data_IF_060114856007
#
_entry.id   IF_060114856007
#
_cell.length_a   1.000
_cell.length_b   1.000
_cell.length_c   1.000
_cell.angle_alpha   90.00
_cell.angle_beta   90.00
_cell.angle_gamma   90.00
#
_symmetry.space_group_name_H-M   'P 1'
#
loop_
_entity.id
_entity.type
_entity.pdbx_description
1 polymer ?
#
# COMPACT_ATOMS: atom_id res chain seq x y z
N UNK A 1 -55.66 -17.45 23.00
CA UNK A 1 -55.68 -16.63 23.84
C UNK A 1 -55.13 -15.19 23.34
N UNK A 2 -55.61 -14.51 22.24
CA UNK A 2 -56.42 -12.92 22.42
C UNK A 2 -56.17 -12.40 24.11
N UNK A 3 -55.17 -11.23 23.46
CA UNK A 3 -55.29 -10.02 24.72
C UNK A 3 -54.82 -9.08 24.02
N UNK A 4 -55.36 -8.62 22.75
CA UNK A 4 -55.82 -6.99 22.75
C UNK A 4 -55.26 -5.79 23.56
N UNK A 5 -55.29 -4.71 23.22
CA UNK A 5 -54.06 -3.56 23.47
C UNK A 5 -55.83 -2.57 24.73
N UNK A 6 -55.01 -2.02 25.36
CA UNK A 6 -55.96 -0.72 25.88
C UNK A 6 -54.97 0.04 26.11
N UNK A 7 -55.41 1.05 25.35
CA UNK A 7 -54.50 2.59 25.41
C UNK A 7 -55.78 3.42 26.20
N UNK A 8 -55.59 3.90 27.16
CA UNK A 8 -55.97 5.83 27.29
C UNK A 8 -54.57 6.50 27.87
N UNK A 9 -55.45 8.12 27.70
CA UNK A 9 -54.80 9.01 28.07
C UNK A 9 -54.82 9.85 28.76
N UNK A 10 -54.07 10.62 29.57
CA UNK A 10 -53.87 11.68 30.15
C UNK A 10 -52.88 12.98 29.63
N UNK A 11 -53.85 13.59 29.38
CA UNK A 11 -53.59 15.27 29.25
C UNK A 11 -52.36 15.76 30.00
N UNK A 12 -51.15 16.62 29.25
CA UNK A 12 -50.85 17.56 30.47
C UNK A 12 -51.17 18.85 29.59
N UNK A 13 -50.72 19.96 30.35
CA UNK A 13 -52.13 21.17 30.15
C UNK A 13 -50.67 22.27 29.28
N UNK A 14 -51.18 22.30 28.24
CA UNK A 14 -50.27 23.55 27.20
C UNK A 14 -50.09 24.81 28.01
N UNK A 15 -49.00 25.29 28.87
CA UNK A 15 -48.88 26.59 28.97
C UNK A 15 -48.50 27.70 27.55
N UNK A 16 -48.95 28.52 27.84
CA UNK A 16 -48.39 29.20 26.42
C UNK A 16 -47.53 30.31 27.19
N UNK A 17 -46.48 30.51 26.54
CA UNK A 17 -45.54 31.18 26.39
C UNK A 17 -45.49 32.73 25.33
N UNK A 18 -45.43 33.67 25.89
CA UNK A 18 -45.96 35.14 24.82
C UNK A 18 -44.54 35.35 23.78
N UNK A 19 -44.84 34.75 22.71
CA UNK A 19 -43.78 36.01 21.65
C UNK A 19 -43.22 37.25 22.11
N UNK A 20 -41.75 37.74 22.63
CA UNK A 20 -41.47 38.79 22.76
C UNK A 20 -40.32 38.90 21.83
N UNK A 21 -40.04 39.42 21.01
CA UNK A 21 -38.96 40.05 20.32
C UNK A 21 -38.51 41.39 20.77
N UNK A 22 -37.64 40.83 21.85
CA UNK A 22 -36.40 42.21 21.72
C UNK A 22 -35.11 42.15 21.57
N UNK A 23 -34.51 43.13 20.85
CA UNK A 23 -33.21 42.97 20.61
C UNK A 23 -32.58 43.55 21.74
N UNK A 24 -31.65 42.48 22.48
CA UNK A 24 -30.33 43.09 23.43
C UNK A 24 -29.18 42.04 23.25
N UNK A 25 -27.80 42.85 22.58
CA UNK A 25 -26.70 42.88 23.19
C UNK A 25 -26.00 41.11 23.84
N UNK A 26 -24.72 40.25 22.92
CA UNK A 26 -23.57 40.05 23.41
C UNK A 26 -23.40 39.76 24.88
N UNK A 27 -23.82 38.65 25.16
CA UNK A 27 -23.40 37.97 26.23
C UNK A 27 -21.78 37.78 26.51
N UNK A 28 -21.17 38.06 25.99
CA UNK A 28 -19.23 37.98 25.88
C UNK A 28 -18.58 38.45 27.14
N UNK A 29 -19.39 39.19 28.46
CA UNK A 29 -18.36 40.09 29.43
C UNK A 29 -19.13 39.48 30.76
N UNK A 30 -19.67 38.42 30.88
CA UNK A 30 -19.87 38.23 32.58
C UNK A 30 -19.81 37.13 32.72
N UNK A 31 -18.62 36.38 32.41
CA UNK A 31 -17.46 35.29 33.53
C UNK A 31 -16.12 35.77 33.12
N UNK A 32 -15.31 35.87 34.28
CA UNK A 32 -13.91 35.76 34.27
C UNK A 32 -13.32 34.06 34.61
N UNK A 33 -13.12 33.66 33.43
CA UNK A 33 -12.54 32.00 34.07
C UNK A 33 -12.97 30.81 33.08
N UNK A 34 -13.17 31.19 31.88
CA UNK A 34 -13.43 29.74 30.91
C UNK A 34 -11.85 30.02 30.17
N UNK A 35 -10.75 29.09 30.92
CA UNK A 35 -10.10 28.85 29.82
C UNK A 35 -10.41 28.33 28.92
N UNK A 36 -9.81 28.39 27.60
CA UNK A 36 -9.86 27.75 26.50
C UNK A 36 -9.68 26.47 26.46
N UNK A 37 -10.38 25.31 26.26
CA UNK A 37 -10.38 23.83 26.46
C UNK A 37 -8.87 23.83 25.92
N UNK A 38 -8.19 23.69 27.28
CA UNK A 38 -7.05 23.41 26.85
C UNK A 38 -6.68 21.81 26.22
N UNK A 39 -6.60 21.69 25.08
CA UNK A 39 -6.00 20.36 23.84
C UNK A 39 -5.53 19.03 25.01
N UNK A 40 -5.97 18.43 25.55
CA UNK A 40 -5.02 17.27 26.23
C UNK A 40 -3.86 16.96 25.23
N UNK A 41 -2.66 17.11 25.81
CA UNK A 41 -1.98 16.48 24.43
C UNK A 41 -2.22 15.19 24.03
N UNK A 42 -1.99 14.66 22.92
CA UNK A 42 -2.11 13.73 22.28
C UNK A 42 -1.49 12.99 22.42
N UNK A 43 -1.60 11.36 22.63
CA UNK A 43 -0.43 10.25 23.09
C UNK A 43 0.13 9.86 21.68
N UNK A 44 0.71 9.39 21.57
CA UNK A 44 1.64 8.49 20.28
C UNK A 44 0.58 8.02 19.58
N UNK A 45 0.07 7.30 20.55
CA UNK A 45 -0.74 6.32 19.47
C UNK A 45 -1.71 7.59 18.73
N UNK A 46 -2.78 8.47 19.31
CA UNK A 46 -3.54 9.42 18.48
C UNK A 46 -2.74 10.03 17.46
N UNK A 47 -1.77 10.73 17.91
CA UNK A 47 -0.52 10.98 16.78
C UNK A 47 -0.78 10.69 15.53
N UNK A 48 0.02 9.25 15.94
CA UNK A 48 0.46 8.37 14.85
C UNK A 48 -0.99 7.95 13.76
N UNK A 49 -1.83 7.65 14.67
CA UNK A 49 -3.22 7.78 13.99
C UNK A 49 -3.61 9.20 12.83
N UNK A 50 -3.51 9.66 13.42
CA UNK A 50 -4.00 11.12 12.84
C UNK A 50 -3.04 11.22 11.37
N UNK A 51 -1.77 11.32 11.83
CA UNK A 51 -1.05 10.87 10.66
C UNK A 51 -1.17 10.04 9.40
N UNK A 52 -1.04 8.77 9.94
CA UNK A 52 -1.65 8.02 8.75
C UNK A 52 -2.92 8.14 8.19
N UNK A 53 -4.22 8.85 8.99
CA UNK A 53 -5.33 9.18 8.33
C UNK A 53 -4.56 10.33 7.58
N UNK A 54 -4.26 11.33 7.53
CA UNK A 54 -4.03 12.55 6.79
C UNK A 54 -2.84 11.89 5.46
N UNK A 55 -2.35 10.90 5.95
CA UNK A 55 -1.63 10.29 4.25
C UNK A 55 -2.80 8.91 3.89
N UNK A 56 -3.42 9.16 3.67
CA UNK A 56 -5.12 8.60 3.06
C UNK A 56 -5.03 6.74 3.50
N UNK A 57 -5.08 6.81 4.57
CA UNK A 57 -4.78 5.32 5.32
C UNK A 57 -6.42 4.74 5.31
N UNK A 58 -6.68 3.78 4.78
CA UNK A 58 -8.43 3.71 4.86
C UNK A 58 -8.65 2.62 5.74
N UNK A 59 -7.48 1.38 5.46
CA UNK A 59 -7.88 0.38 6.20
C UNK A 59 -6.71 -0.14 7.22
N UNK A 60 -7.08 -0.71 8.17
CA UNK A 60 -5.76 -1.81 9.00
C UNK A 60 -6.32 -2.89 9.20
N UNK A 61 -5.58 -3.75 8.75
CA UNK A 61 -5.91 -5.34 9.42
C UNK A 61 -4.61 -6.34 9.99
N UNK A 62 -5.69 -6.95 11.12
CA UNK A 62 -4.62 -7.34 11.95
C UNK A 62 -5.03 -8.26 13.17
N UNK A 63 -4.53 -8.44 14.76
CA UNK A 63 -4.71 -9.49 15.18
C UNK A 63 -3.74 -8.64 16.53
N UNK A 64 -5.12 -8.13 17.06
CA UNK A 64 -5.08 -7.69 18.91
C UNK A 64 -4.16 -8.55 19.69
N UNK A 65 -3.48 -7.81 20.87
CA UNK A 65 -2.74 -8.50 21.88
C UNK A 65 -2.04 -7.26 23.07
N UNK A 66 -1.54 -7.60 23.98
CA UNK A 66 -2.26 -6.77 25.17
C UNK A 66 -0.92 -5.55 24.90
N UNK A 67 0.20 -6.25 24.46
CA UNK A 67 0.97 -4.95 23.86
C UNK A 67 0.69 -3.77 22.65
N UNK A 68 -0.19 -4.06 21.96
CA UNK A 68 -0.59 -3.38 21.24
C UNK A 68 -1.45 -2.60 21.23
N UNK A 69 -2.14 -2.92 22.44
CA UNK A 69 -4.32 -2.47 23.48
C UNK A 69 -4.24 -1.17 22.56
N UNK A 70 -3.04 -0.46 23.32
CA UNK A 70 -3.08 1.30 23.20
C UNK A 70 -3.48 1.92 21.92
N UNK A 71 -2.30 1.34 21.01
CA UNK A 71 -2.66 2.03 19.39
C UNK A 71 -4.05 1.26 18.80
N UNK A 72 -4.27 0.05 18.80
CA UNK A 72 -5.31 -0.82 18.30
C UNK A 72 -6.66 -0.15 18.99
N UNK A 73 -6.66 0.13 20.12
CA UNK A 73 -8.00 1.09 21.01
C UNK A 73 -7.96 2.24 19.92
N UNK A 74 -6.80 3.09 20.14
CA UNK A 74 -6.74 4.17 19.17
C UNK A 74 -7.15 4.27 17.45
N UNK A 75 -6.84 3.39 16.93
CA UNK A 75 -7.40 2.45 15.36
C UNK A 75 -8.71 2.49 15.73
N UNK A 76 -9.45 2.20 16.07
CA UNK A 76 -10.90 1.50 16.69
C UNK A 76 -11.80 3.09 16.86
N UNK A 77 -11.02 4.05 17.60
CA UNK A 77 -12.10 5.15 17.51
C UNK A 77 -11.82 6.39 15.90
N UNK A 78 -10.93 6.16 15.31
CA UNK A 78 -10.46 6.89 14.09
C UNK A 78 -11.35 6.26 13.32
N UNK A 79 -10.63 7.24 11.92
CA UNK A 79 -11.62 6.88 10.10
C UNK A 79 -11.04 5.90 9.50
N UNK A 80 -10.08 5.41 10.20
CA UNK A 80 -9.59 4.01 9.87
C UNK A 80 -10.39 3.11 10.05
N UNK A 81 -10.80 2.27 9.27
CA UNK A 81 -11.59 0.59 9.36
C UNK A 81 -10.61 0.05 9.43
N UNK A 82 -10.95 -0.75 10.78
CA UNK A 82 -10.34 -1.60 11.46
C UNK A 82 -10.96 -3.27 11.10
N UNK A 83 -9.79 -3.98 10.56
CA UNK A 83 -10.79 -5.19 10.15
C UNK A 83 -9.37 -5.96 11.09
N UNK A 84 -10.37 -7.04 11.88
CA UNK A 84 -9.62 -7.75 12.70
C UNK A 84 -9.91 -9.42 12.20
N UNK A 85 -8.63 -10.58 12.56
CA UNK A 85 -8.86 -11.14 11.85
C UNK A 85 -8.09 -12.65 12.62
N UNK A 86 -8.20 -13.83 11.82
CA UNK A 86 -7.82 -14.97 13.23
C UNK A 86 -6.64 -15.80 13.32
N UNK A 87 -5.43 -14.87 11.98
CA UNK A 87 -4.06 -15.05 12.02
C UNK A 87 -3.25 -13.72 11.27
N UNK A 88 -2.31 -13.18 11.80
CA UNK A 88 -1.86 -12.44 11.28
C UNK A 88 -1.19 -12.25 9.95
N UNK A 89 -0.97 -13.36 9.62
CA UNK A 89 0.07 -13.43 7.99
C UNK A 89 -1.74 -13.90 7.34
N UNK A 90 -2.87 -13.58 7.38
CA UNK A 90 -4.03 -13.86 6.49
C UNK A 90 -4.46 -12.22 7.09
N UNK A 91 -3.88 -11.20 8.16
CA UNK A 91 -4.16 -9.81 8.03
C UNK A 91 -3.25 -9.55 6.85
N UNK A 92 -1.79 -9.64 6.78
CA UNK A 92 -1.10 -9.35 6.06
C UNK A 92 -1.16 -9.22 4.84
N UNK A 93 -1.82 -10.66 4.22
CA UNK A 93 -2.36 -11.06 2.93
C UNK A 93 -3.50 -10.09 2.65
N UNK A 94 -4.82 -9.87 3.23
CA UNK A 94 -5.65 -9.32 2.93
C UNK A 94 -5.03 -7.63 2.69
N UNK A 95 -4.64 -7.24 3.66
CA UNK A 95 -3.93 -5.83 3.29
C UNK A 95 -3.20 -5.72 2.20
N UNK A 96 -2.14 -5.93 1.82
CA UNK A 96 -1.14 -6.62 0.48
C UNK A 96 -2.30 -6.44 -0.45
N UNK A 97 -3.55 -7.04 -0.95
CA UNK A 97 -4.54 -7.15 -1.78
C UNK A 97 -5.37 -5.76 -2.14
N UNK A 98 -5.90 -5.66 -0.57
CA UNK A 98 -6.34 -4.05 -0.03
C UNK A 98 -5.81 -2.47 -0.95
N UNK A 99 -4.45 -3.25 -0.82
CA UNK A 99 -3.56 -2.09 -1.32
C UNK A 99 -3.83 -1.75 -3.33
N UNK A 100 -3.45 -3.16 -3.30
CA UNK A 100 -3.74 -3.01 -5.48
C UNK A 100 -5.13 -2.62 -5.31
N UNK A 101 -6.56 -3.13 -4.70
CA UNK A 101 -7.76 -2.82 -4.87
C UNK A 101 -8.14 -1.55 -5.05
N UNK A 102 -7.51 -0.80 -3.43
CA UNK A 102 -7.80 0.71 -3.27
C UNK A 102 -6.81 1.62 -4.18
N UNK A 103 -5.33 1.39 -4.09
CA UNK A 103 -4.45 2.65 -4.49
C UNK A 103 -3.92 3.55 -2.71
N UNK A 104 -4.91 3.18 -1.78
CA UNK A 104 -4.42 3.81 -0.54
C UNK A 104 -3.53 2.99 0.05
N UNK A 105 -2.54 3.94 0.83
CA UNK A 105 -1.67 2.90 1.51
C UNK A 105 -2.70 1.82 2.95
N UNK A 106 -2.24 0.56 3.39
CA UNK A 106 -2.66 -0.01 4.34
C UNK A 106 -2.08 0.40 5.46
N UNK A 107 -2.48 -0.37 6.91
CA UNK A 107 -2.02 -0.40 7.70
C UNK A 107 -2.10 -2.10 7.89
N UNK A 108 -0.82 -2.97 8.66
CA UNK A 108 -0.90 -3.97 9.37
C UNK A 108 -1.08 -3.55 10.97
N UNK A 109 -1.54 -4.56 11.90
CA UNK A 109 -1.10 -4.67 13.22
C UNK A 109 -1.31 -5.19 13.99
N UNK A 110 0.28 -5.74 14.66
CA UNK A 110 0.44 -7.27 15.98
C UNK A 110 0.54 -6.39 16.63
N UNK A 111 0.78 -7.78 17.83
CA UNK A 111 1.23 -7.45 18.99
C UNK A 111 2.46 -7.68 18.97
N UNK A 112 3.05 -7.91 20.45
CA UNK A 112 4.71 -8.26 20.33
C UNK A 112 4.78 -9.90 19.94
N UNK A 113 6.30 -10.41 19.66
CA UNK A 113 6.76 -11.83 19.53
C UNK A 113 5.92 -12.52 18.40
N UNK A 114 5.07 -13.26 18.69
CA UNK A 114 4.37 -14.53 17.68
C UNK A 114 3.69 -13.57 17.16
N UNK A 115 2.92 -12.17 17.43
CA UNK A 115 2.28 -11.66 15.83
C UNK A 115 3.18 -10.92 15.17
N UNK A 116 4.47 -10.80 15.38
CA UNK A 116 4.98 -10.64 14.11
C UNK A 116 5.80 -11.16 13.75
N UNK A 117 6.09 -12.32 14.30
CA UNK A 117 6.89 -13.33 13.17
C UNK A 117 5.68 -13.96 12.52
N UNK A 118 4.47 -14.39 12.45
CA UNK A 118 3.24 -15.09 12.25
C UNK A 118 3.00 -13.82 10.77
N UNK A 119 3.26 -12.64 11.00
CA UNK A 119 2.59 -11.66 10.16
C UNK A 119 3.74 -11.49 8.72
N UNK A 120 5.25 -12.02 9.16
CA UNK A 120 6.82 -11.69 8.09
C UNK A 120 6.05 -12.55 6.46
N UNK A 121 5.40 -13.57 6.45
CA UNK A 121 5.47 -13.98 4.97
C UNK A 121 4.51 -12.91 4.43
N UNK A 122 3.58 -12.14 4.84
CA UNK A 122 2.52 -11.72 4.15
C UNK A 122 3.30 -10.14 4.26
N UNK A 123 4.07 -9.81 5.27
CA UNK A 123 4.82 -8.71 4.72
C UNK A 123 5.67 -8.73 3.65
N UNK A 124 6.64 -9.54 3.44
CA UNK A 124 7.27 -10.01 2.81
C UNK A 124 6.83 -10.46 0.79
N UNK A 125 5.90 -10.95 1.19
CA UNK A 125 4.89 -10.36 -0.01
C UNK A 125 4.61 -9.36 -0.27
N UNK A 126 4.06 -8.38 0.46
CA UNK A 126 4.05 -7.08 0.41
C UNK A 126 4.92 -6.73 0.07
N UNK A 127 6.41 -6.66 0.15
CA UNK A 127 7.73 -6.38 -0.43
C UNK A 127 8.09 -6.56 -1.90
N UNK A 128 7.80 -8.09 -2.17
CA UNK A 128 8.27 -8.10 -3.57
C UNK A 128 7.15 -7.62 -4.59
N UNK A 129 5.85 -7.63 -4.05
CA UNK A 129 4.89 -7.27 -4.47
C UNK A 129 4.61 -5.73 -5.15
N UNK A 130 5.15 -4.96 -4.36
CA UNK A 130 5.24 -3.68 -4.01
C UNK A 130 4.11 -3.09 -3.75
N UNK A 131 3.28 -3.74 -2.86
CA UNK A 131 2.66 -3.08 -1.95
C UNK A 131 3.17 -1.65 -1.31
N UNK A 132 2.14 -0.90 -0.55
CA UNK A 132 2.23 -0.12 0.37
C UNK A 132 1.38 -0.19 1.37
N UNK A 133 2.11 -0.60 2.85
CA UNK A 133 1.75 -1.02 3.82
C UNK A 133 2.90 -0.68 5.12
N UNK A 134 2.51 -0.03 6.35
CA UNK A 134 2.70 0.42 7.35
C UNK A 134 2.54 -0.96 8.55
N UNK A 135 3.71 -1.35 8.62
CA UNK A 135 3.13 -2.47 9.76
C UNK A 135 3.24 -1.68 11.39
N UNK A 136 2.31 -1.83 12.17
CA UNK A 136 2.45 -1.33 13.41
C UNK A 136 2.34 -2.52 14.36
N UNK A 137 3.51 -2.71 15.11
CA UNK A 137 4.06 -4.33 16.05
C UNK A 137 3.74 -3.22 17.66
N UNK A 138 3.56 -3.96 19.02
CA UNK A 138 3.50 -4.26 19.73
C UNK A 138 5.65 -4.36 20.26
N UNK A 139 5.97 -3.36 21.38
CA UNK A 139 7.35 -3.89 21.64
C UNK A 139 7.78 -4.14 23.09
N UNK A 140 8.70 -4.81 23.35
CA UNK A 140 9.17 -4.63 24.87
C UNK A 140 9.99 -3.08 25.49
N UNK A 141 8.76 -2.62 26.51
CA UNK A 141 9.36 -1.61 27.10
C UNK A 141 11.01 -1.55 27.53
N UNK A 142 11.66 -0.55 27.27
CA UNK A 142 13.16 -0.29 27.19
C UNK A 142 13.61 -0.97 28.89
N UNK A 143 12.63 -0.91 29.82
CA UNK A 143 13.03 -1.51 31.36
C UNK A 143 13.34 -2.92 31.69
N UNK A 144 12.80 -3.58 30.63
CA UNK A 144 12.02 -5.09 30.43
C UNK A 144 12.89 -6.04 29.64
N UNK A 145 13.57 -5.19 28.87
CA UNK A 145 14.21 -5.90 27.65
C UNK A 145 15.95 -6.52 28.63
N UNK A 146 16.12 -7.93 28.06
CA UNK A 146 16.94 -8.49 28.52
C UNK A 146 16.65 -9.47 29.76
N UNK A 147 15.28 -9.43 30.28
CA UNK A 147 14.67 -9.95 31.49
C UNK A 147 14.04 -10.91 31.19
N UNK A 148 13.67 -11.49 30.45
CA UNK A 148 12.59 -13.01 29.78
C UNK A 148 10.92 -12.26 30.36
N UNK A 149 11.02 -10.92 29.90
CA UNK A 149 10.06 -10.44 29.82
C UNK A 149 8.77 -11.21 29.26
N UNK A 150 7.50 -11.58 29.61
CA UNK A 150 6.43 -11.88 28.91
C UNK A 150 6.62 -11.56 27.31
N UNK A 151 6.60 -12.40 26.07
CA UNK A 151 6.45 -12.34 24.85
C UNK A 151 7.97 -10.90 24.62
N UNK A 152 8.74 -11.31 24.83
CA UNK A 152 9.77 -10.04 24.42
C UNK A 152 10.06 -10.17 23.50
N UNK A 153 9.58 -8.54 22.64
CA UNK A 153 10.40 -8.42 21.75
C UNK A 153 11.02 -7.30 22.20
N UNK A 154 12.56 -7.86 21.88
CA UNK A 154 13.61 -7.20 22.03
C UNK A 154 14.62 -7.58 21.10
N UNK A 155 16.11 -6.24 20.84
CA UNK A 155 17.23 -7.04 20.25
C UNK A 155 18.23 -8.18 20.73
N UNK A 156 17.50 -8.46 22.52
CA UNK A 156 17.96 -9.64 22.96
C UNK A 156 17.29 -11.22 22.49
N UNK A 157 15.87 -11.20 21.90
CA UNK A 157 14.76 -12.56 22.16
C UNK A 157 14.82 -12.50 20.57
N UNK A 158 15.16 -11.47 19.37
CA UNK A 158 14.36 -11.29 18.23
C UNK A 158 15.79 -10.79 17.61
N UNK A 159 15.91 -11.71 16.36
CA UNK A 159 16.67 -11.32 15.31
C UNK A 159 16.87 -9.30 14.91
N UNK A 160 17.89 -9.01 15.21
CA UNK A 160 17.96 -7.39 15.03
C UNK A 160 17.92 -7.22 13.35
N UNK A 161 18.86 -7.51 12.75
CA UNK A 161 18.98 -7.36 11.11
C UNK A 161 17.46 -7.93 10.63
N UNK A 162 17.08 -7.56 9.85
CA UNK A 162 15.68 -7.57 9.02
C UNK A 162 14.40 -7.36 9.74
N UNK A 163 14.38 -7.26 11.20
CA UNK A 163 13.13 -7.16 11.80
C UNK A 163 13.16 -5.66 12.46
N UNK A 164 13.97 -5.35 12.69
CA UNK A 164 14.07 -4.28 13.24
C UNK A 164 14.85 -3.10 12.27
N UNK A 165 15.63 -3.41 11.37
CA UNK A 165 16.26 -2.22 10.79
C UNK A 165 15.83 -2.47 9.00
N UNK A 166 16.37 -1.22 8.23
CA UNK A 166 15.84 -1.69 6.91
C UNK A 166 16.72 -2.22 6.45
N UNK A 167 16.07 -2.97 4.94
CA UNK A 167 16.92 -3.74 4.69
C UNK A 167 15.78 -4.54 3.86
N UNK A 168 16.19 -5.89 3.60
CA UNK A 168 15.36 -6.40 2.28
C UNK A 168 13.75 -6.69 2.61
N UNK A 169 13.63 -6.67 4.06
CA UNK A 169 12.21 -6.95 4.41
C UNK A 169 11.27 -6.01 4.11
N UNK A 170 12.13 -4.57 4.66
CA UNK A 170 10.94 -3.55 5.22
C UNK A 170 12.18 -2.29 5.05
N UNK A 171 11.55 -1.40 4.00
CA UNK A 171 11.55 -0.25 3.16
C UNK A 171 12.48 0.56 4.72
N UNK A 172 11.93 0.57 5.31
CA UNK A 172 11.99 1.79 6.50
C UNK A 172 11.83 0.75 8.06
N UNK A 173 12.56 0.72 9.07
CA UNK A 173 12.49 -0.44 10.39
C UNK A 173 12.81 0.59 11.64
N UNK A 174 11.88 1.05 12.36
CA UNK A 174 12.78 1.39 13.75
C UNK A 174 11.95 1.08 15.04
N UNK A 175 12.37 0.83 15.95
CA UNK A 175 11.85 0.59 17.46
C UNK A 175 11.89 1.93 17.95
N UNK A 176 10.40 2.73 18.60
CA UNK A 176 10.76 3.86 19.56
C UNK A 176 10.76 3.39 20.66
N UNK A 177 11.32 4.44 21.08
CA UNK A 177 12.71 4.53 22.02
C UNK A 177 12.04 5.77 22.77
N UNK A 178 11.33 7.06 22.14
CA UNK A 178 10.83 7.84 22.91
C UNK A 178 10.18 8.82 22.38
N UNK A 179 8.77 9.56 22.65
CA UNK A 179 7.81 10.24 21.84
C UNK A 179 8.49 11.39 21.09
N UNK A 180 9.26 11.87 20.99
CA UNK A 180 10.15 12.99 20.18
C UNK A 180 10.76 11.90 18.53
N UNK A 181 10.36 10.97 18.64
CA UNK A 181 11.11 10.46 17.13
C UNK A 181 9.62 10.38 16.62
N UNK A 182 8.51 10.74 16.50
CA UNK A 182 7.49 10.81 15.85
C UNK A 182 7.30 11.50 14.69
N UNK A 183 7.84 12.54 14.73
CA UNK A 183 8.33 13.92 13.63
C UNK A 183 9.39 13.58 12.60
N UNK A 184 10.12 12.90 13.14
CA UNK A 184 10.67 12.02 12.18
C UNK A 184 10.04 11.08 11.58
N UNK A 185 9.61 9.80 12.15
CA UNK A 185 9.32 8.62 11.74
C UNK A 185 7.86 9.10 10.66
N UNK A 186 7.55 10.33 10.59
CA UNK A 186 5.86 10.43 9.85
C UNK A 186 6.97 10.90 8.56
N UNK A 187 7.79 12.07 9.08
CA UNK A 187 8.33 12.28 7.46
C UNK A 187 8.83 10.91 6.79
N UNK A 188 9.63 10.46 7.44
CA UNK A 188 10.42 8.96 6.62
C UNK A 188 8.85 8.20 5.70
N UNK A 189 8.30 7.90 6.76
CA UNK A 189 6.76 7.66 6.25
C UNK A 189 6.24 8.20 4.83
N UNK A 190 5.91 9.95 5.30
CA UNK A 190 5.42 10.03 3.76
C UNK A 190 6.56 10.44 2.71
N UNK A 191 7.52 10.75 3.18
CA UNK A 191 8.87 10.40 1.67
C UNK A 191 8.87 8.63 1.08
N UNK A 192 8.75 7.51 2.09
CA UNK A 192 8.73 6.44 1.65
C UNK A 192 6.98 5.83 1.39
N UNK A 193 6.14 6.31 1.35
CA UNK A 193 5.01 6.22 0.74
C UNK A 193 4.58 7.38 -0.57
N UNK A 194 5.25 8.23 -0.89
CA UNK A 194 5.73 8.99 -2.04
C UNK A 194 6.14 8.45 -3.03
N UNK A 195 6.97 7.32 -3.04
CA UNK A 195 7.85 7.19 -4.07
C UNK A 195 6.45 6.16 -5.08
N UNK A 196 7.20 6.05 -6.41
CA UNK A 196 6.73 5.15 -7.12
C UNK A 196 6.41 3.51 -7.32
N UNK A 197 7.56 3.30 -6.60
CA UNK A 197 7.82 1.89 -5.98
C UNK A 197 6.81 1.41 -4.30
N UNK A 198 6.70 0.29 -4.85
CA UNK A 198 6.27 -0.13 -3.54
C UNK A 198 7.51 0.50 -2.15
N UNK A 199 6.06 -0.15 -0.81
CA UNK A 199 6.77 0.53 0.14
C UNK A 199 6.46 -0.05 1.51
N UNK A 200 7.32 -0.77 2.42
CA UNK A 200 7.05 -2.13 3.46
C UNK A 200 7.58 -0.71 4.96
N UNK A 201 7.28 -0.80 5.56
CA UNK A 201 7.52 0.24 6.90
C UNK A 201 7.25 -0.54 7.88
N UNK A 202 7.63 -0.95 9.14
CA UNK A 202 7.82 -1.40 10.21
C UNK A 202 8.54 -0.39 11.82
N UNK A 203 7.11 -0.40 12.23
CA UNK A 203 7.31 0.62 13.32
C UNK A 203 7.36 -0.40 14.39
N UNK A 204 7.97 -0.87 15.50
CA UNK A 204 7.81 -1.21 16.91
C UNK A 204 7.61 -0.12 18.31
N UNK A 205 6.44 -0.54 18.68
CA UNK A 205 6.27 0.84 19.63
C UNK A 205 5.82 0.53 20.86
N UNK A 206 6.60 0.40 21.72
CA UNK A 206 6.68 -0.24 23.81
C UNK A 206 5.11 0.46 24.19
N UNK A 207 4.55 -0.26 24.85
CA UNK A 207 3.48 -0.10 25.38
C UNK A 207 3.29 1.52 26.21
N UNK A 208 4.41 1.43 27.10
CA UNK A 208 4.62 2.93 27.45
C UNK A 208 4.96 3.75 26.78
N UNK A 209 5.44 4.09 25.90
CA UNK A 209 5.38 4.84 24.41
C UNK A 209 4.39 5.33 23.55
N UNK A 210 3.48 3.99 23.32
CA UNK A 210 1.84 4.59 22.74
C UNK A 210 1.13 5.01 24.03
N UNK A 211 1.48 5.16 24.83
CA UNK A 211 0.49 5.95 25.60
C UNK A 211 1.30 6.68 26.55
N UNK A 212 2.37 7.64 26.05
CA UNK A 212 3.25 8.84 25.85
C UNK A 212 3.08 10.16 25.74
N UNK A 213 2.49 11.19 26.28
CA UNK A 213 2.04 12.64 25.60
C UNK A 213 3.53 13.04 24.28
N UNK A 214 2.65 13.57 23.43
CA UNK A 214 3.75 13.80 22.17
C UNK A 214 4.13 15.75 22.88
N UNK A 215 5.16 16.08 23.01
CA UNK A 215 5.33 17.17 23.19
C UNK A 215 5.66 18.05 21.95
N UNK A 216 5.74 17.30 20.47
CA UNK A 216 6.50 17.91 19.57
C UNK A 216 4.96 18.43 18.35
N UNK A 217 4.79 19.80 18.06
CA UNK A 217 4.08 19.75 17.02
C UNK A 217 4.52 18.55 15.70
N UNK A 218 3.93 18.13 15.26
CA UNK A 218 3.44 17.32 14.31
C UNK A 218 3.44 17.91 13.03
N UNK A 219 4.97 17.16 11.78
CA UNK A 219 4.59 17.96 10.56
C UNK A 219 3.30 17.88 9.73
N UNK A 220 3.18 18.91 9.23
CA UNK A 220 1.65 18.82 8.12
C UNK A 220 2.29 18.26 6.76
N UNK A 221 2.12 17.08 7.09
CA UNK A 221 2.12 15.38 6.10
C UNK A 221 1.69 16.03 4.51
N UNK A 222 2.03 15.99 3.47
CA UNK A 222 1.46 15.55 2.33
C UNK A 222 1.93 14.58 1.91
N UNK A 223 1.34 13.77 1.00
CA UNK A 223 2.29 12.43 0.01
C UNK A 223 2.07 13.78 -1.61
N UNK A 224 3.08 13.83 -1.88
CA UNK A 224 3.04 14.33 -3.33
C UNK A 224 3.96 13.53 -4.02
N UNK A 225 3.50 12.65 -5.03
CA UNK A 225 4.04 11.28 -5.47
C UNK A 225 5.14 11.95 -6.48
N UNK A 226 6.13 11.43 -6.36
CA UNK A 226 7.16 11.55 -7.44
C UNK A 226 6.96 11.39 -8.79
N UNK A 227 6.20 11.95 -10.21
CA UNK A 227 6.32 11.26 -11.12
C UNK A 227 7.70 11.23 -11.94
N UNK A 228 7.88 9.94 -12.45
CA UNK A 228 8.59 9.40 -13.18
C UNK A 228 8.76 10.06 -14.33
N UNK A 229 9.60 10.81 -14.86
CA UNK A 229 10.06 11.90 -16.37
C UNK A 229 10.09 10.98 -16.94
N UNK A 230 9.88 10.37 -18.40
CA UNK A 230 10.43 9.63 -19.49
C UNK A 230 10.83 11.02 -20.50
N UNK A 231 12.09 10.83 -21.05
CA UNK A 231 12.81 11.95 -21.86
C UNK A 231 11.82 11.80 -23.19
N UNK A 232 11.22 12.94 -23.96
CA UNK A 232 10.51 13.03 -25.86
C UNK A 232 11.85 12.05 -26.08
N UNK A 233 13.07 12.18 -26.31
CA UNK A 233 13.98 11.04 -26.67
C UNK A 233 13.58 9.74 -26.77
N UNK A 234 13.57 9.14 -25.30
CA UNK A 234 13.43 7.71 -25.43
C UNK A 234 12.07 7.40 -25.50
N UNK A 235 11.06 8.47 -25.93
CA UNK A 235 9.65 8.12 -26.13
C UNK A 235 9.90 8.58 -27.69
N UNK A 236 10.70 8.86 -28.54
CA UNK A 236 10.74 9.05 -29.91
C UNK A 236 11.77 7.64 -29.95
N UNK A 237 12.49 7.56 -29.53
CA UNK A 237 13.47 6.23 -30.31
C UNK A 237 12.76 4.99 -29.96
N UNK A 238 11.85 5.10 -28.69
CA UNK A 238 10.75 3.97 -29.08
C UNK A 238 10.01 3.52 -29.92
N UNK A 239 9.69 4.69 -30.25
CA UNK A 239 8.48 4.55 -31.56
C UNK A 239 9.02 4.27 -32.62
N UNK A 240 10.55 4.99 -33.12
CA UNK A 240 11.08 4.33 -34.37
C UNK A 240 10.99 3.03 -34.11
N UNK A 241 11.77 2.71 -33.06
CA UNK A 241 11.76 1.09 -32.98
C UNK A 241 10.81 0.34 -33.29
N UNK A 242 9.42 0.57 -33.03
CA UNK A 242 8.13 0.22 -32.63
C UNK A 242 7.73 0.41 -34.05
N UNK A 243 8.52 1.14 -34.98
CA UNK A 243 7.98 1.30 -36.62
C UNK A 243 8.97 0.45 -37.52
N UNK A 244 10.04 -0.18 -37.33
CA UNK A 244 10.41 -0.80 -37.73
C UNK A 244 10.21 -2.30 -38.14
N UNK A 245 8.68 -2.33 -38.06
CA UNK A 245 8.38 -4.11 -38.09
C UNK A 245 7.10 -4.17 -37.28
N UNK A 246 6.54 -5.86 -36.81
CA UNK A 246 5.81 -6.00 -36.51
C UNK A 246 5.98 -6.18 -35.15
N UNK A 247 5.21 -5.63 -34.09
CA UNK A 247 5.39 -5.71 -32.37
C UNK A 247 4.71 -6.85 -31.74
N UNK A 248 4.83 -7.15 -30.81
CA UNK A 248 3.97 -7.56 -29.78
C UNK A 248 3.93 -6.86 -28.38
N UNK A 249 3.04 -6.75 -27.65
CA UNK A 249 2.77 -6.22 -26.45
C UNK A 249 3.07 -7.19 -25.12
N UNK A 250 4.32 -7.18 -24.08
CA UNK A 250 4.13 -8.33 -23.44
C UNK A 250 3.73 -7.39 -21.55
N UNK A 251 2.50 -7.67 -21.58
CA UNK A 251 1.77 -6.58 -20.24
C UNK A 251 2.07 -7.93 -19.15
N UNK A 252 2.32 -6.90 -18.13
CA UNK A 252 2.52 -7.18 -16.29
C UNK A 252 1.82 -6.53 -15.35
N UNK A 253 1.81 -6.95 -14.40
CA UNK A 253 1.14 -6.20 -13.17
C UNK A 253 1.35 -4.72 -13.13
N UNK A 254 2.86 -4.81 -13.70
CA UNK A 254 3.21 -3.07 -12.96
C UNK A 254 2.65 -2.25 -14.08
N UNK A 255 1.95 -2.76 -15.18
CA UNK A 255 1.00 -2.04 -16.50
C UNK A 255 -0.24 -2.10 -16.03
N UNK A 256 -0.81 -2.36 -14.85
CA UNK A 256 -2.46 -2.30 -14.42
C UNK A 256 -3.17 -1.09 -14.20
N UNK A 257 -2.83 0.18 -14.25
CA UNK A 257 -3.07 1.47 -14.49
C UNK A 257 -3.59 2.16 -15.90
N UNK A 258 -2.66 1.21 -16.53
CA UNK A 258 -2.36 1.32 -18.20
C UNK A 258 -3.26 0.65 -18.77
N UNK A 259 -4.71 0.38 -18.50
CA UNK A 259 -5.07 -0.78 -19.23
C UNK A 259 -5.36 -0.09 -20.39
N UNK A 260 -6.36 1.02 -20.19
CA UNK A 260 -6.61 2.37 -21.51
C UNK A 260 -5.88 2.44 -22.19
N UNK A 261 -4.78 3.18 -22.27
CA UNK A 261 -3.37 3.31 -23.18
C UNK A 261 -2.47 1.98 -23.83
N UNK A 262 -2.91 1.09 -23.22
CA UNK A 262 -2.04 -0.22 -23.85
C UNK A 262 -3.52 -0.82 -24.58
N UNK A 263 -4.43 -0.67 -24.81
CA UNK A 263 -5.52 -1.13 -25.19
C UNK A 263 -5.51 0.25 -27.07
N UNK A 264 -5.41 1.23 -26.54
CA UNK A 264 -5.56 2.50 -27.46
C UNK A 264 -4.09 1.97 -28.56
N UNK A 265 -2.71 1.72 -27.74
CA UNK A 265 -1.98 1.38 -28.67
C UNK A 265 -2.17 0.10 -29.30
N UNK A 266 -2.24 -1.04 -28.95
CA UNK A 266 -2.85 -2.10 -29.61
C UNK A 266 -3.69 -2.49 -30.54
N UNK A 267 -4.69 -1.34 -30.60
CA UNK A 267 -5.76 -1.07 -31.59
C UNK A 267 -5.64 -0.20 -32.77
N UNK A 268 -4.35 0.68 -32.96
CA UNK A 268 -4.10 1.92 -33.59
C UNK A 268 -2.45 1.25 -34.41
N UNK A 269 -2.38 0.06 -33.91
CA UNK A 269 -1.06 -0.66 -34.55
C UNK A 269 -1.11 -1.80 -34.74
N UNK A 270 -2.17 -2.94 -34.43
CA UNK A 270 -2.70 -4.14 -34.58
C UNK A 270 -1.49 -4.99 -34.18
N UNK A 271 -0.82 -4.35 -32.98
CA UNK A 271 0.09 -5.36 -32.42
C UNK A 271 -0.68 -6.10 -31.61
N UNK A 272 -0.24 -7.72 -31.59
CA UNK A 272 -0.61 -9.24 -30.68
C UNK A 272 -0.26 -8.48 -29.14
N UNK A 273 -1.06 -8.90 -28.24
CA UNK A 273 -1.13 -8.68 -26.61
C UNK A 273 -1.07 -10.03 -26.13
N UNK A 274 0.11 -10.18 -25.13
CA UNK A 274 0.13 -11.38 -24.67
C UNK A 274 0.29 -10.54 -23.24
N UNK A 275 -0.17 -11.35 -21.75
CA UNK A 275 0.32 -11.24 -20.47
C UNK A 275 0.96 -12.50 -19.84
N UNK A 276 1.45 -11.67 -18.43
CA UNK A 276 1.65 -12.73 -17.39
C UNK A 276 0.47 -12.95 -16.53
N UNK A 277 0.79 -14.17 -15.82
CA UNK A 277 0.02 -14.79 -15.29
C UNK A 277 -0.85 -13.53 -14.08
N UNK A 278 -0.17 -12.31 -13.58
CA UNK A 278 -0.46 -11.10 -12.49
C UNK A 278 -0.72 -10.20 -13.69
N UNK A 279 -0.65 -10.24 -14.89
CA UNK A 279 -1.25 -9.46 -15.76
C UNK A 279 -2.74 -9.59 -16.73
N UNK A 280 -2.98 -10.62 -16.43
CA UNK A 280 -4.57 -11.15 -16.68
C UNK A 280 -5.87 -9.82 -15.94
N UNK A 281 -6.42 -9.77 -16.94
CA UNK A 281 -7.04 -8.40 -17.03
C UNK A 281 -7.05 -7.39 -17.37
N UNK A 282 -6.00 -7.12 -17.54
CA UNK A 282 -5.11 -5.64 -18.16
C UNK A 282 -6.00 -5.24 -19.39
N UNK A 283 -5.31 -6.31 -20.06
CA UNK A 283 -5.88 -5.94 -22.01
C UNK A 283 -6.97 -7.42 -21.72
N UNK A 284 -8.31 -7.06 -22.44
CA UNK A 284 -9.87 -7.69 -22.07
C UNK A 284 -9.65 -9.45 -22.93
N UNK A 285 -9.42 -10.32 -22.34
CA UNK A 285 -8.88 -11.37 -22.84
C UNK A 285 -9.41 -12.01 -24.14
N UNK A 286 -10.82 -11.45 -24.61
CA UNK A 286 -12.08 -11.88 -25.56
C UNK A 286 -11.85 -10.58 -26.68
N UNK A 287 -10.59 -10.18 -26.77
CA UNK A 287 -10.40 -9.29 -27.37
C UNK A 287 -9.45 -9.61 -28.48
N UNK A 288 -9.62 -9.96 -29.87
CA UNK A 288 -9.12 -10.43 -31.04
C UNK A 288 -7.47 -10.49 -30.89
N UNK A 289 -6.80 -9.00 -30.16
CA UNK A 289 -5.50 -8.76 -30.22
C UNK A 289 -4.57 -9.98 -29.06
N UNK A 290 -5.87 -10.86 -28.32
CA UNK A 290 -5.55 -11.08 -27.14
C UNK A 290 -5.09 -12.32 -27.67
N UNK A 291 -3.59 -12.97 -27.50
CA UNK A 291 -2.54 -13.95 -27.89
C UNK A 291 -2.54 -14.96 -26.54
N UNK A 292 -2.86 -14.30 -25.61
CA UNK A 292 -3.02 -15.28 -24.13
C UNK A 292 -1.97 -14.91 -23.00
N UNK A 293 -2.17 -16.15 -22.36
CA UNK A 293 -1.30 -16.03 -21.01
C UNK A 293 0.24 -16.72 -20.85
N UNK A 294 1.32 -15.94 -20.56
CA UNK A 294 2.71 -16.39 -20.91
C UNK A 294 2.51 -17.35 -19.75
N UNK A 295 3.86 -18.30 -19.72
CA UNK A 295 4.36 -19.04 -17.98
C UNK A 295 3.48 -20.08 -17.91
N UNK A 296 3.83 -20.33 -16.60
CA UNK A 296 3.29 -21.56 -15.61
C UNK A 296 1.50 -21.52 -15.49
N UNK A 297 1.11 -22.63 -16.53
CA UNK A 297 -0.14 -22.62 -16.42
C UNK A 297 -0.74 -21.48 -17.82
N UNK A 298 0.27 -21.36 -18.74
CA UNK A 298 0.04 -20.51 -20.16
C UNK A 298 -0.74 -20.94 -21.04
N UNK A 299 -0.82 -20.05 -22.16
CA UNK A 299 -1.88 -20.72 -23.30
C UNK A 299 -0.76 -21.27 -24.46
N UNK A 300 -1.21 -22.46 -25.12
CA UNK A 300 -0.23 -22.51 -26.13
C UNK A 300 -0.20 -21.84 -27.31
N UNK A 301 -1.30 -20.90 -27.14
CA UNK A 301 -1.56 -19.67 -28.26
C UNK A 301 -0.25 -18.91 -28.17
N UNK A 302 0.15 -18.43 -27.32
CA UNK A 302 1.49 -17.66 -27.09
C UNK A 302 2.71 -18.13 -28.14
N UNK A 303 3.16 -19.56 -27.45
CA UNK A 303 4.42 -20.26 -28.59
C UNK A 303 4.39 -20.41 -29.92
N UNK A 304 2.83 -20.44 -30.11
CA UNK A 304 1.89 -20.68 -31.30
C UNK A 304 2.74 -19.52 -32.22
N UNK A 305 1.87 -18.75 -31.76
CA UNK A 305 2.25 -17.00 -32.09
C UNK A 305 3.57 -16.81 -32.47
N UNK A 306 4.18 -16.82 -31.55
CA UNK A 306 5.98 -16.60 -31.79
C UNK A 306 6.57 -17.20 -32.47
N UNK A 307 6.64 -18.83 -32.62
CA UNK A 307 6.68 -19.53 -33.92
C UNK A 307 6.44 -19.46 -35.12
N UNK A 308 5.01 -18.84 -35.60
CA UNK A 308 4.25 -19.01 -36.66
C UNK A 308 4.39 -17.30 -37.19
N UNK A 309 4.69 -16.62 -35.92
CA UNK A 309 4.30 -14.92 -36.75
C UNK A 309 5.26 -14.29 -35.81
N UNK A 310 6.62 -14.53 -35.94
CA UNK A 310 7.43 -13.98 -34.52
C UNK A 310 7.43 -12.20 -34.98
N UNK A 311 7.38 -11.64 -33.85
CA UNK A 311 7.17 -10.03 -33.88
C UNK A 311 8.88 -10.48 -34.17
N UNK A 312 9.51 -8.99 -34.51
CA UNK A 312 10.60 -8.47 -34.67
C UNK A 312 10.91 -7.58 -33.48
N UNK A 313 9.99 -7.17 -33.01
CA UNK A 313 10.23 -6.70 -31.40
C UNK A 313 9.41 -6.99 -30.28
N UNK A 314 9.24 -7.21 -29.07
CA UNK A 314 8.17 -7.19 -27.97
C UNK A 314 8.65 -5.65 -26.93
N UNK A 315 7.34 -4.91 -26.76
CA UNK A 315 7.19 -4.04 -25.75
C UNK A 315 6.94 -4.62 -24.45
N UNK A 316 7.83 -4.89 -23.68
CA UNK A 316 7.44 -5.64 -21.81
C UNK A 316 7.25 -4.22 -21.43
N UNK A 317 6.05 -4.28 -20.43
CA UNK A 317 5.63 -3.13 -19.69
C UNK A 317 5.14 -3.86 -18.36
N UNK A 318 6.19 -3.20 -17.77
CA UNK A 318 6.02 -3.80 -16.36
C UNK A 318 6.29 -4.99 -15.51
N UNK A 319 7.15 -5.87 -16.30
CA UNK A 319 6.52 -7.49 -16.02
C UNK A 319 8.48 -7.39 -15.65
N UNK A 320 8.96 -8.31 -14.33
CA UNK A 320 10.05 -8.53 -14.58
C UNK A 320 10.55 -9.84 -15.31
N UNK A 321 10.16 -10.65 -16.21
CA UNK A 321 9.87 -11.88 -16.95
C UNK A 321 10.39 -12.62 -16.51
N UNK A 322 9.82 -13.06 -14.68
CA UNK A 322 10.41 -14.06 -13.77
C UNK A 322 10.28 -15.18 -14.55
N UNK A 323 10.58 -16.36 -13.83
CA UNK A 323 10.33 -17.96 -14.49
C UNK A 323 8.84 -18.01 -14.49
N UNK A 324 8.03 -18.09 -13.34
CA UNK A 324 6.63 -18.27 -13.38
C UNK A 324 6.16 -17.39 -15.05
N UNK A 325 6.77 -16.40 -15.33
CA UNK A 325 6.11 -15.93 -16.19
C UNK A 325 6.58 -16.26 -17.38
N UNK A 326 7.85 -16.61 -17.98
CA UNK A 326 8.10 -16.63 -19.05
C UNK A 326 8.78 -18.17 -19.30
N UNK A 327 9.98 -18.73 -18.17
CA UNK A 327 10.35 -19.75 -17.76
C UNK A 327 11.67 -19.42 -19.05
N UNK A 328 11.90 -18.19 -18.86
CA UNK A 328 13.29 -18.02 -19.59
C UNK A 328 13.49 -18.11 -21.13
N UNK A 329 12.13 -18.86 -21.61
CA UNK A 329 11.94 -19.82 -22.67
C UNK A 329 12.57 -18.93 -24.41
N UNK A 330 14.08 -18.89 -24.93
CA UNK A 330 14.22 -18.10 -25.94
C UNK A 330 13.49 -18.35 -26.54
N UNK A 331 12.63 -19.18 -27.17
CA UNK A 331 11.37 -18.66 -28.17
C UNK A 331 10.71 -17.41 -27.93
N UNK A 332 10.70 -17.02 -26.88
CA UNK A 332 10.18 -15.65 -26.43
C UNK A 332 11.02 -14.68 -26.64
N UNK A 333 12.00 -14.32 -27.12
CA UNK A 333 13.13 -13.78 -27.98
C UNK A 333 12.63 -13.45 -29.01
N UNK A 334 12.62 -12.08 -29.18
CA UNK A 334 12.20 -11.88 -30.54
C UNK A 334 13.40 -11.61 -31.79
N UNK A 335 13.82 -11.53 -32.56
CA UNK A 335 14.70 -11.36 -33.13
C UNK A 335 15.55 -9.58 -33.18
N UNK A 336 14.73 -8.57 -33.30
CA UNK A 336 14.87 -7.57 -32.78
C UNK A 336 14.95 -7.23 -31.49
N UNK A 337 15.12 -7.85 -30.49
CA UNK A 337 15.13 -7.94 -28.80
C UNK A 337 13.78 -7.19 -28.52
N UNK A 338 14.00 -7.06 -26.97
CA UNK A 338 12.62 -6.43 -26.07
C UNK A 338 12.79 -4.62 -26.17
N UNK A 339 11.69 -4.02 -26.05
CA UNK A 339 11.48 -2.72 -25.45
C UNK A 339 11.20 -2.96 -24.16
N UNK A 340 11.76 -2.80 -23.02
CA UNK A 340 11.19 -2.91 -21.45
C UNK A 340 11.65 -1.74 -20.76
N UNK A 341 10.09 -1.80 -20.36
CA UNK A 341 9.29 -0.40 -19.73
C UNK A 341 9.19 -0.81 -17.83
N UNK A 342 9.73 -0.02 -17.43
CA UNK A 342 9.94 -0.76 -15.89
C UNK A 342 10.29 0.58 -14.86
N UNK A 343 9.47 0.54 -13.36
CA UNK A 343 9.70 1.74 -12.79
C UNK A 343 11.22 1.10 -12.09
N UNK A 344 11.42 0.19 -11.73
CA UNK A 344 13.05 0.20 -11.41
C UNK A 344 14.14 -0.43 -12.76
N UNK A 345 14.95 0.50 -12.42
CA UNK A 345 15.90 0.40 -13.64
C UNK A 345 17.01 -0.94 -13.47
N UNK A 346 16.84 -2.39 -12.34
CA UNK A 346 17.80 -3.34 -12.07
C UNK A 346 16.74 -3.87 -12.91
N UNK A 347 15.61 -4.61 -13.70
CA UNK A 347 14.72 -4.73 -14.06
C UNK A 347 15.04 -5.53 -15.53
N UNK A 348 14.70 -4.34 -16.41
CA UNK A 348 15.62 -4.48 -17.59
C UNK A 348 16.32 -5.61 -18.19
N UNK A 349 16.76 -6.35 -18.96
CA UNK A 349 17.73 -6.75 -18.99
C UNK A 349 18.18 -8.23 -18.29
N UNK A 350 17.59 -8.11 -17.11
CA UNK A 350 17.87 -9.31 -16.28
C UNK A 350 17.19 -10.84 -16.35
N UNK A 351 16.26 -10.66 -16.68
CA UNK A 351 15.27 -12.16 -17.15
C UNK A 351 16.56 -12.99 -18.55
N UNK A 352 16.58 -12.06 -19.46
CA UNK A 352 17.09 -12.46 -20.75
C UNK A 352 18.31 -11.50 -20.88
N UNK A 353 19.73 -12.09 -20.54
CA UNK A 353 20.80 -11.26 -20.59
C UNK A 353 21.38 -11.13 -22.21
N UNK A 354 20.71 -12.35 -22.75
CA UNK A 354 21.53 -12.28 -24.27
C UNK A 354 20.40 -11.66 -25.31
N UNK A 355 19.44 -11.60 -24.54
CA UNK A 355 18.42 -10.44 -25.94
C UNK A 355 19.13 -8.58 -25.89
N UNK A 356 19.04 -8.66 -26.81
CA UNK A 356 19.24 -6.89 -26.80
C UNK A 356 17.86 -6.37 -26.21
N UNK A 357 18.33 -5.10 -25.26
CA UNK A 357 17.28 -4.57 -25.10
C UNK A 357 17.30 -3.23 -24.70
N UNK A 358 16.34 -2.41 -25.38
CA UNK A 358 16.16 -1.34 -25.06
C UNK A 358 15.51 -0.53 -23.62
N UNK A 359 15.83 -0.13 -22.48
CA UNK A 359 15.39 -0.03 -21.22
C UNK A 359 14.64 0.95 -21.10
N UNK A 360 14.00 1.26 -20.56
CA UNK A 360 12.82 2.94 -20.12
C UNK A 360 12.67 2.82 -18.80
N UNK A 361 13.10 3.64 -17.72
CA UNK A 361 12.55 3.71 -16.86
C UNK A 361 11.34 4.53 -16.44
N UNK A 362 10.24 4.09 -16.18
CA UNK A 362 9.12 4.50 -16.16
C UNK A 362 7.70 4.16 -15.81
N UNK A 363 6.59 4.45 -15.61
CA UNK A 363 5.46 4.16 -15.28
C UNK A 363 5.09 3.89 -16.86
N UNK A 364 4.05 2.50 -16.75
CA UNK A 364 3.77 1.87 -18.35
C UNK A 364 3.00 3.11 -18.87
N UNK A 365 2.23 4.16 -18.45
CA UNK A 365 1.60 5.36 -18.25
C UNK A 365 1.96 6.08 -19.93
N UNK A 366 3.20 6.60 -19.57
CA UNK A 366 3.60 7.38 -19.82
C UNK A 366 4.38 6.79 -21.17
#
# INVERSE_FOLDING_TARGET
>A
MNTQATLLPSKLPATHFPLAIEKANTWSDVLPGLSKPQVAPLSVSEALVKTLEQMGVKYAFGVSGGAIAPLWATLQHSSIEVLHFRHEAGAAFAAVEAYFASGNPVVVFTTTGPGITNALTGLLAARWEGAKVIFLSGATSASQRGRQAFQETSTYTMPHAGLFTSGALFNYATTFECSSQLAEVSIRLALGLARPDGFVAHLSIPTAIQTSSVKTSLPGVSLSHAQATVSEDAIAQCASLLSQGPFAIWVGFGARKSAAAIRQLAEKTGAAVMCSPRGKGIFPEDHPQFVGVTGFGGHASVLKYMQEQPPLRTLVLGTRLSELTSFWNTLMIPSGGFIHVDIDPEVPGTAYPEAVTFSIQSEAEL
#
